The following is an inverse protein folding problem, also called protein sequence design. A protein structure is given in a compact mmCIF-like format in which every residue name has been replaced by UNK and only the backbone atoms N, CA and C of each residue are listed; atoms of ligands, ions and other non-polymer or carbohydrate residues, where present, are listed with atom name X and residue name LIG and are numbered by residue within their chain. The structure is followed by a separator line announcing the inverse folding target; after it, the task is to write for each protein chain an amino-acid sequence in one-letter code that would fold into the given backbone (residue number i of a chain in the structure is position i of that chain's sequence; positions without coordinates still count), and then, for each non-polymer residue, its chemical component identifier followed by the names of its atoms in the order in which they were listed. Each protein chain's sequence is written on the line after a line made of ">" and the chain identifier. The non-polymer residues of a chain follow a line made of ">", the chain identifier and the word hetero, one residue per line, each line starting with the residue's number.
data_IF_314263552755
#
_entry.id   IF_314263552755
#
_cell.length_a   1.000
_cell.length_b   1.000
_cell.length_c   1.000
_cell.angle_alpha   90.00
_cell.angle_beta   90.00
_cell.angle_gamma   90.00
#
_symmetry.space_group_name_H-M   'P 1'
#
loop_
_entity.id
_entity.type
_entity.pdbx_description
1 polymer ?
#
# COMPACT_ATOMS: atom_id res chain seq x y z
N UNK A 1 25.57 15.85 11.39
CA UNK A 1 24.09 16.65 11.35
C UNK A 1 23.30 15.31 10.47
N UNK A 2 23.28 14.95 9.39
CA UNK A 2 22.78 14.20 9.02
C UNK A 2 22.35 12.66 9.61
N UNK A 3 23.06 12.28 9.91
CA UNK A 3 23.42 10.83 11.09
C UNK A 3 22.01 11.08 12.04
N UNK A 4 22.56 12.31 12.81
CA UNK A 4 21.40 12.31 14.08
C UNK A 4 20.44 12.30 12.78
N UNK A 5 19.38 13.67 12.25
CA UNK A 5 18.60 13.38 12.06
C UNK A 5 17.92 11.94 11.61
N UNK A 6 18.60 11.35 10.62
CA UNK A 6 18.39 9.62 10.02
C UNK A 6 17.95 9.26 11.12
N UNK A 7 18.95 8.94 12.59
CA UNK A 7 18.55 8.01 13.89
C UNK A 7 17.01 8.33 14.23
N UNK A 8 16.91 9.80 14.45
CA UNK A 8 15.78 10.56 15.26
C UNK A 8 14.18 10.34 14.12
N UNK A 9 14.40 10.18 13.06
CA UNK A 9 13.95 9.57 11.80
C UNK A 9 13.28 7.77 12.04
N UNK A 10 14.35 7.47 12.30
CA UNK A 10 14.45 5.77 12.57
C UNK A 10 13.44 5.51 13.48
N UNK A 11 13.80 6.06 14.77
CA UNK A 11 13.31 6.41 16.25
C UNK A 11 11.83 6.51 16.07
N UNK A 12 11.40 8.16 15.47
CA UNK A 12 10.09 7.99 15.28
C UNK A 12 9.39 7.37 14.67
N UNK A 13 9.63 6.62 13.83
CA UNK A 13 9.23 5.97 12.78
C UNK A 13 8.70 4.93 13.59
N UNK A 14 9.58 4.38 14.20
CA UNK A 14 9.39 3.20 14.90
C UNK A 14 7.92 3.36 16.27
N UNK A 15 8.72 4.55 17.04
CA UNK A 15 8.02 4.80 18.02
C UNK A 15 6.20 4.83 17.50
N UNK A 16 6.30 6.02 16.13
CA UNK A 16 4.83 5.84 15.86
C UNK A 16 4.33 4.35 15.05
N UNK A 17 5.27 3.96 14.85
CA UNK A 17 4.38 2.46 14.00
C UNK A 17 3.43 1.64 15.23
N UNK A 18 4.56 1.54 16.08
CA UNK A 18 4.24 0.50 17.76
C UNK A 18 3.38 1.09 18.20
N UNK A 19 3.02 2.44 18.51
CA UNK A 19 1.82 3.23 19.22
C UNK A 19 0.41 3.12 18.43
N UNK A 20 0.94 3.28 16.86
CA UNK A 20 -0.25 2.92 16.48
C UNK A 20 -1.23 1.93 16.01
N UNK A 21 0.17 0.75 15.74
CA UNK A 21 -0.63 -0.84 15.89
C UNK A 21 -0.90 -1.11 17.16
N UNK A 22 -0.42 -0.76 18.52
CA UNK A 22 -0.59 -0.73 19.17
C UNK A 22 -1.94 -0.35 20.04
N UNK A 23 -2.22 0.90 19.62
CA UNK A 23 -3.46 1.43 19.70
C UNK A 23 -4.44 0.96 18.57
N UNK A 24 -4.50 0.61 17.67
CA UNK A 24 -5.53 -0.31 16.50
C UNK A 24 -5.48 -1.64 17.16
N UNK A 25 -4.72 -2.26 17.52
CA UNK A 25 -5.27 -4.07 17.83
C UNK A 25 -5.14 -4.11 19.18
N UNK A 26 -4.39 -3.79 19.88
CA UNK A 26 -4.49 -3.85 21.68
C UNK A 26 -5.37 -2.96 21.87
N UNK A 27 -5.59 -1.90 21.92
CA UNK A 27 -6.21 -0.50 22.87
C UNK A 27 -7.62 -0.57 22.22
N UNK A 28 -7.98 -2.02 20.71
CA UNK A 28 -8.95 -1.33 19.93
C UNK A 28 -9.56 -0.10 19.73
N UNK A 29 -8.61 1.11 19.64
CA UNK A 29 -9.27 2.12 18.93
C UNK A 29 -8.32 2.49 17.62
N UNK A 30 -9.56 2.11 16.67
CA UNK A 30 -8.68 1.98 15.13
C UNK A 30 -8.94 3.28 15.01
N UNK A 31 -9.70 4.59 15.14
CA UNK A 31 -9.23 6.06 14.59
C UNK A 31 -8.30 6.12 14.90
N UNK A 32 -8.07 6.28 16.65
CA UNK A 32 -6.67 6.81 17.42
C UNK A 32 -4.99 5.98 16.42
N UNK A 33 -5.06 4.58 16.50
CA UNK A 33 -4.65 4.00 16.21
C UNK A 33 -3.87 4.59 14.27
N UNK A 34 -5.04 4.77 13.72
CA UNK A 34 -5.34 4.99 12.08
C UNK A 34 -4.53 7.02 12.20
N UNK A 35 -5.11 7.68 12.94
CA UNK A 35 -4.27 8.78 13.42
C UNK A 35 -2.91 8.94 13.62
N UNK A 36 -2.06 8.27 14.49
CA UNK A 36 -1.01 7.98 14.64
C UNK A 36 -0.16 7.26 13.81
N UNK A 37 -0.97 6.44 13.04
CA UNK A 37 -0.02 5.70 11.56
C UNK A 37 -0.06 6.93 10.44
N UNK A 38 -0.98 7.93 10.64
CA UNK A 38 -1.00 9.04 9.35
C UNK A 38 0.37 9.98 9.78
N UNK A 39 0.64 9.87 11.01
CA UNK A 39 1.81 10.60 11.20
C UNK A 39 3.40 10.67 10.57
N UNK A 40 3.40 8.92 9.92
CA UNK A 40 4.31 8.29 9.96
C UNK A 40 4.64 9.11 8.18
N UNK A 41 3.89 9.03 7.22
CA UNK A 41 3.54 9.85 5.66
C UNK A 41 3.73 11.20 6.11
N UNK A 42 3.28 11.96 7.21
CA UNK A 42 3.18 13.20 7.67
C UNK A 42 4.37 13.60 7.34
N UNK A 43 5.60 12.83 8.08
CA UNK A 43 6.68 13.28 8.43
C UNK A 43 7.32 13.06 7.19
N UNK A 44 7.09 11.95 6.69
CA UNK A 44 7.87 11.44 4.96
C UNK A 44 7.02 12.68 3.77
N UNK A 45 6.19 13.69 4.28
CA UNK A 45 6.00 15.03 3.65
C UNK A 45 7.11 16.00 4.20
N UNK A 46 7.31 16.04 5.40
CA UNK A 46 8.19 17.03 6.19
C UNK A 46 9.49 16.90 5.35
N UNK A 47 10.23 15.65 5.35
CA UNK A 47 11.16 15.65 4.84
C UNK A 47 11.34 15.99 3.46
N UNK A 48 10.37 15.65 2.45
CA UNK A 48 10.07 15.94 1.20
C UNK A 48 10.52 17.56 0.92
N UNK A 49 9.65 18.00 1.65
CA UNK A 49 9.95 19.93 1.87
C UNK A 49 11.50 20.35 2.62
N UNK A 50 11.49 20.00 3.21
CA UNK A 50 13.05 20.88 3.63
C UNK A 50 14.20 19.85 2.38
N UNK A 51 13.97 19.06 2.16
CA UNK A 51 14.93 18.38 1.14
C UNK A 51 14.90 19.01 -0.34
N UNK A 52 13.69 19.60 -0.54
CA UNK A 52 13.51 20.60 -1.47
C UNK A 52 14.00 22.13 -1.39
N UNK A 53 14.22 22.60 -0.04
CA UNK A 53 14.62 23.62 0.13
C UNK A 53 16.11 23.53 0.40
N UNK A 54 16.61 22.29 0.79
CA UNK A 54 18.49 22.06 0.26
C UNK A 54 18.76 22.07 -0.58
N UNK A 55 18.12 21.39 -2.20
CA UNK A 55 18.01 21.37 -2.92
C UNK A 55 18.39 22.76 -3.89
N UNK A 56 17.74 23.81 -3.47
CA UNK A 56 17.61 25.13 -4.02
C UNK A 56 18.31 25.81 -3.24
N UNK A 57 19.33 25.08 -1.90
CA UNK A 57 20.10 26.45 -1.12
C UNK A 57 21.64 25.50 -1.62
N UNK A 58 21.51 24.51 -3.17
CA UNK A 58 22.51 24.04 -3.71
C UNK A 58 23.08 22.98 -2.72
N UNK A 59 22.08 21.99 -2.08
CA UNK A 59 22.87 20.91 -2.14
C UNK A 59 22.88 19.67 -2.91
N UNK A 60 23.90 18.82 -2.75
CA UNK A 60 23.87 17.47 -3.27
C UNK A 60 22.69 17.04 -3.63
N UNK A 61 22.11 16.27 -5.03
CA UNK A 61 21.08 15.19 -4.85
C UNK A 61 21.24 13.55 -4.48
N UNK A 62 21.12 13.66 -2.99
CA UNK A 62 21.34 11.80 -2.72
C UNK A 62 19.37 11.02 -3.52
N UNK A 63 19.93 10.02 -3.78
CA UNK A 63 18.77 9.08 -4.27
C UNK A 63 17.40 9.16 -3.26
N UNK A 64 17.50 9.53 -1.76
CA UNK A 64 16.66 9.27 -0.66
C UNK A 64 15.50 10.49 -1.14
N UNK A 65 16.02 11.62 -1.50
CA UNK A 65 14.90 13.15 -2.12
C UNK A 65 13.76 12.48 -2.71
N UNK A 66 13.74 11.48 -3.96
CA UNK A 66 12.99 11.02 -4.17
C UNK A 66 11.96 10.31 -3.83
N UNK A 67 12.10 9.33 -3.00
CA UNK A 67 11.56 8.48 -2.61
C UNK A 67 10.67 8.50 -1.61
N UNK A 68 10.52 9.73 -0.64
CA UNK A 68 9.10 9.93 -0.05
C UNK A 68 8.55 10.05 -0.68
N UNK A 69 8.26 10.78 -2.21
CA UNK A 69 7.05 11.21 -3.12
C UNK A 69 6.59 9.73 -3.11
N UNK A 70 7.28 8.67 -3.53
CA UNK A 70 6.42 7.38 -4.22
C UNK A 70 5.85 6.83 -2.61
N UNK A 71 6.74 6.50 -1.31
CA UNK A 71 5.96 6.39 -0.25
C UNK A 71 4.66 7.90 0.02
N UNK A 72 4.70 8.27 0.01
CA UNK A 72 3.62 9.52 -0.30
C UNK A 72 2.61 9.01 -1.13
N UNK A 73 2.92 8.78 -2.49
CA UNK A 73 1.63 8.14 -3.27
C UNK A 73 1.23 7.10 -2.91
N UNK A 74 2.03 5.63 -2.30
CA UNK A 74 1.75 4.22 -2.14
C UNK A 74 0.64 4.56 -0.70
N UNK A 75 0.96 5.20 -0.02
CA UNK A 75 0.01 5.90 1.34
C UNK A 75 -0.93 6.13 0.81
N UNK A 76 -1.25 7.18 -0.41
CA UNK A 76 -2.68 7.75 -0.46
C UNK A 76 -3.43 6.81 -1.31
N UNK A 77 -2.79 5.57 -2.10
CA UNK A 77 -3.91 5.14 -2.95
C UNK A 77 -3.65 3.46 -2.45
N UNK A 78 -3.13 3.40 -1.76
CA UNK A 78 -2.91 1.54 -0.76
C UNK A 78 -3.56 2.10 0.25
N UNK A 79 -2.99 3.24 0.85
CA UNK A 79 -3.14 3.00 2.79
C UNK A 79 -4.69 2.11 3.30
N UNK A 80 -6.18 2.90 2.75
CA UNK A 80 -7.57 2.48 2.98
C UNK A 80 -7.31 1.21 2.93
N UNK A 81 -6.92 0.67 1.98
CA UNK A 81 -6.63 -0.86 1.26
C UNK A 81 -5.88 -1.70 2.15
N UNK A 82 -4.93 -1.62 2.31
CA UNK A 82 -3.68 -2.26 3.16
C UNK A 82 -4.60 -2.22 5.05
N UNK A 83 -4.56 -1.10 4.96
CA UNK A 83 -5.49 -0.79 6.77
C UNK A 83 -6.41 -2.15 6.93
N UNK A 84 -7.75 -1.63 6.02
CA UNK A 84 -8.75 -2.83 5.76
C UNK A 84 -8.48 -4.22 5.83
N UNK A 85 -7.53 -4.43 4.89
CA UNK A 85 -6.38 -5.62 4.66
C UNK A 85 -5.81 -6.62 5.94
N UNK A 86 -5.00 -5.74 7.02
CA UNK A 86 -4.51 -6.00 7.65
C UNK A 86 -5.54 -5.53 9.33
N UNK A 87 -6.95 -5.44 9.30
CA UNK A 87 -7.78 -5.10 9.93
C UNK A 87 -8.22 -6.65 10.18
N UNK A 88 -8.75 -7.26 8.42
CA UNK A 88 -9.36 -8.46 8.40
C UNK A 88 -8.73 -9.85 8.88
N UNK A 89 -7.08 -9.57 8.68
CA UNK A 89 -5.96 -10.65 8.73
C UNK A 89 -5.59 -10.63 10.66
N UNK A 90 -6.24 -9.27 10.99
CA UNK A 90 -5.97 -9.30 12.69
C UNK A 90 -7.46 -9.78 13.48
N UNK A 91 -8.07 -9.37 12.44
CA UNK A 91 -9.54 -10.30 13.11
C UNK A 91 -9.33 -11.93 13.39
N UNK A 92 -9.16 -12.11 12.20
CA UNK A 92 -9.02 -13.92 11.55
C UNK A 92 -8.04 -14.51 12.69
N UNK A 93 -6.72 -13.98 13.15
CA UNK A 93 -5.47 -14.31 14.03
C UNK A 93 -5.56 -13.93 15.17
N UNK A 94 -6.43 -13.12 16.22
CA UNK A 94 -6.33 -12.44 16.94
C UNK A 94 -7.72 -12.19 17.72
N UNK A 95 -8.85 -12.84 17.22
CA UNK A 95 -10.18 -12.23 17.45
C UNK A 95 -10.80 -13.18 16.71
N UNK A 96 -10.83 -14.76 16.38
CA UNK A 96 -11.29 -15.70 15.57
C UNK A 96 -12.46 -15.40 14.53
N UNK A 97 -12.23 -14.31 13.90
CA UNK A 97 -13.42 -13.51 12.67
C UNK A 97 -12.64 -14.36 12.15
N UNK A 98 -13.60 -14.73 10.57
CA UNK A 98 -13.68 -15.28 9.27
C UNK A 98 -12.38 -15.13 8.76
N UNK A 99 -11.91 -15.93 7.56
CA UNK A 99 -10.52 -15.89 7.26
C UNK A 99 -10.79 -14.98 6.17
N UNK A 100 -9.82 -14.15 5.47
CA UNK A 100 -9.78 -12.79 4.68
C UNK A 100 -10.55 -13.84 3.20
N UNK A 101 -11.00 -13.01 2.21
CA UNK A 101 -11.64 -13.52 1.41
C UNK A 101 -10.36 -13.31 0.46
N UNK A 102 -9.68 -14.02 -0.41
CA UNK A 102 -8.74 -14.14 -1.37
C UNK A 102 -9.17 -13.59 -3.10
N UNK A 103 -7.95 -13.38 -3.55
CA UNK A 103 -8.48 -12.77 -4.86
C UNK A 103 -9.39 -13.04 -5.89
N UNK A 104 -9.96 -14.16 -5.45
CA UNK A 104 -10.69 -14.93 -6.38
C UNK A 104 -9.81 -15.80 -7.67
N UNK A 105 -10.90 -16.42 -8.86
CA UNK A 105 -10.22 -17.54 -9.90
C UNK A 105 -10.76 -16.47 -10.94
N UNK A 106 -9.77 -16.59 -12.26
CA UNK A 106 -10.45 -16.30 -13.72
C UNK A 106 -10.97 -14.95 -13.95
N UNK A 107 -11.99 -14.42 -14.17
CA UNK A 107 -12.38 -13.02 -14.07
C UNK A 107 -12.59 -12.16 -12.79
N UNK A 108 -12.71 -12.95 -12.20
CA UNK A 108 -12.80 -11.90 -10.56
C UNK A 108 -11.02 -11.67 -10.35
N UNK A 109 -10.09 -12.65 -10.15
CA UNK A 109 -8.75 -12.74 -10.55
C UNK A 109 -8.42 -11.41 -11.28
N UNK A 110 -8.87 -11.36 -12.15
CA UNK A 110 -8.67 -10.41 -13.36
C UNK A 110 -8.81 -9.15 -13.30
N UNK A 111 -9.93 -8.58 -12.60
CA UNK A 111 -10.31 -7.80 -12.16
C UNK A 111 -9.87 -7.29 -11.19
N UNK A 112 -9.84 -7.83 -9.56
CA UNK A 112 -9.02 -7.48 -9.15
C UNK A 112 -7.68 -6.76 -9.31
N UNK A 113 -6.75 -7.59 -10.39
CA UNK A 113 -5.42 -6.82 -10.70
C UNK A 113 -5.91 -5.70 -11.51
N UNK A 114 -6.36 -5.36 -12.15
CA UNK A 114 -7.00 -4.14 -12.70
C UNK A 114 -7.39 -2.98 -11.69
N UNK A 115 -7.80 -3.56 -10.77
CA UNK A 115 -8.35 -2.40 -9.33
C UNK A 115 -6.61 -2.12 -8.62
N UNK A 116 -5.99 -3.53 -8.49
CA UNK A 116 -4.98 -2.94 -7.89
C UNK A 116 -4.15 -1.99 -8.95
N UNK A 117 -3.95 -2.49 -9.91
CA UNK A 117 -3.23 -1.21 -11.29
C UNK A 117 -3.57 0.14 -11.46
N UNK A 118 -5.14 0.60 -10.84
CA UNK A 118 -5.70 1.77 -10.80
C UNK A 118 -5.16 2.70 -10.00
N UNK A 119 -4.35 1.34 -8.83
CA UNK A 119 -4.16 2.36 -7.35
C UNK A 119 -3.18 2.67 -7.47
N UNK A 120 -1.95 1.52 -8.31
CA UNK A 120 -0.73 1.90 -9.33
C UNK A 120 -0.77 3.20 -9.62
N UNK A 121 -1.97 3.36 -10.39
CA UNK A 121 -1.72 4.66 -11.27
C UNK A 121 -1.89 6.01 -10.44
N UNK A 122 -2.87 6.08 -9.25
CA UNK A 122 -3.08 6.73 -8.55
C UNK A 122 -1.94 7.01 -7.54
N UNK A 123 -1.30 6.28 -7.72
CA UNK A 123 -0.29 6.43 -6.44
C UNK A 123 1.32 6.97 -7.30
N UNK A 124 1.47 6.54 -8.33
CA UNK A 124 2.30 7.42 -9.03
C UNK A 124 2.01 8.70 -9.61
N UNK A 125 0.01 8.97 -10.00
CA UNK A 125 -0.03 10.37 -10.06
C UNK A 125 0.36 11.55 -8.78
N UNK A 126 0.06 10.89 -7.98
CA UNK A 126 0.44 11.45 -6.66
C UNK A 126 1.94 11.27 -6.32
N UNK A 127 2.72 11.30 -6.82
CA UNK A 127 4.22 11.10 -6.34
C UNK A 127 4.59 12.00 -7.56
N UNK A 128 4.23 11.61 -9.09
CA UNK A 128 4.72 12.78 -10.11
C UNK A 128 4.34 14.28 -10.03
N UNK A 129 3.06 14.38 -9.23
CA UNK A 129 2.57 15.55 -8.79
C UNK A 129 3.52 16.26 -8.11
N UNK A 130 4.21 15.35 -6.80
CA UNK A 130 5.13 15.84 -5.68
C UNK A 130 6.04 16.46 -6.26
N UNK A 131 6.92 15.47 -6.52
CA UNK A 131 8.13 15.28 -7.61
C UNK A 131 7.83 16.37 -8.49
N UNK A 132 7.40 16.73 -9.53
CA UNK A 132 7.22 17.76 -10.44
C UNK A 132 7.21 19.25 -9.74
N UNK A 133 6.16 19.51 -8.74
CA UNK A 133 6.01 20.59 -8.16
C UNK A 133 7.28 20.82 -7.36
N UNK A 134 7.99 20.12 -6.94
CA UNK A 134 9.45 19.89 -6.43
C UNK A 134 10.86 20.85 -7.05
N UNK A 135 10.57 20.11 -8.34
CA UNK A 135 11.42 20.46 -9.66
C UNK A 135 11.10 21.61 -10.06
N UNK A 136 9.78 22.32 -9.82
CA UNK A 136 9.59 23.59 -10.15
C UNK A 136 9.97 24.79 -9.22
N UNK A 137 10.20 24.02 -8.13
CA UNK A 137 10.14 25.05 -7.00
C UNK A 137 11.95 25.14 -6.59
N UNK A 138 12.72 23.96 -7.08
CA UNK A 138 14.34 24.04 -7.42
C UNK A 138 14.40 25.06 -8.49
N UNK A 139 13.61 24.93 -9.47
CA UNK A 139 14.26 26.10 -10.53
C UNK A 139 15.44 25.69 -11.52
N UNK A 140 16.04 26.31 -11.90
CA UNK A 140 17.14 26.17 -13.42
C UNK A 140 18.49 26.56 -12.20
N UNK A 141 18.41 26.09 -11.11
CA UNK A 141 19.55 26.80 -10.45
C UNK A 141 20.52 25.34 -9.62
N UNK A 142 19.58 24.28 -9.49
CA UNK A 142 19.64 23.29 -8.80
C UNK A 142 19.76 21.89 -9.62
N UNK A 143 19.91 21.15 -8.95
CA UNK A 143 20.46 19.62 -9.83
C UNK A 143 18.91 19.02 -9.42
N UNK A 144 18.11 18.63 -10.50
CA UNK A 144 17.00 17.90 -10.45
C UNK A 144 17.43 16.56 -10.73
N UNK A 145 18.17 15.90 -11.09
CA UNK A 145 18.10 14.80 -12.26
C UNK A 145 18.07 13.35 -11.06
N UNK A 146 17.73 13.56 -9.99
CA UNK A 146 17.57 12.54 -8.89
C UNK A 146 15.99 12.29 -8.93
N UNK A 147 15.25 13.60 -8.73
CA UNK A 147 13.74 13.67 -8.98
C UNK A 147 13.24 13.26 -10.19
N UNK A 148 14.04 13.57 -11.28
CA UNK A 148 13.12 13.00 -12.51
C UNK A 148 13.86 11.37 -13.01
N UNK A 149 14.94 11.17 -12.41
CA UNK A 149 15.20 9.27 -12.06
C UNK A 149 13.56 8.76 -11.15
N UNK A 150 13.21 9.39 -9.88
CA UNK A 150 11.75 8.86 -10.01
C UNK A 150 10.73 8.76 -10.46
N UNK A 151 10.60 10.21 -11.05
CA UNK A 151 9.37 10.15 -12.00
C UNK A 151 9.56 8.95 -13.01
N UNK A 152 10.37 8.26 -13.81
CA UNK A 152 10.70 7.21 -14.36
C UNK A 152 10.87 6.11 -13.94
N UNK A 153 11.14 5.93 -12.47
CA UNK A 153 11.21 4.83 -12.02
C UNK A 153 9.29 4.74 -11.66
N UNK A 154 8.84 5.40 -10.93
CA UNK A 154 6.97 5.15 -11.17
C UNK A 154 6.43 5.36 -12.07
N UNK A 155 6.87 5.68 -13.40
CA UNK A 155 6.26 4.97 -14.57
C UNK A 155 6.46 3.98 -15.24
N UNK A 156 7.70 3.11 -14.73
CA UNK A 156 8.25 1.73 -15.03
C UNK A 156 7.97 1.14 -13.92
N UNK A 157 7.18 1.15 -12.89
CA UNK A 157 6.47 0.52 -12.01
C UNK A 157 5.09 0.60 -12.66
N UNK A 158 4.21 1.61 -13.00
CA UNK A 158 3.03 0.94 -13.85
C UNK A 158 3.48 0.62 -15.13
N UNK A 159 4.05 1.18 -15.58
CA UNK A 159 4.28 0.12 -17.02
C UNK A 159 4.22 -1.45 -16.89
N UNK A 160 5.28 -1.82 -15.87
CA UNK A 160 5.61 -3.44 -15.33
C UNK A 160 4.47 -4.02 -14.56
N UNK A 161 3.32 -3.39 -13.95
CA UNK A 161 2.52 -3.80 -13.24
C UNK A 161 1.14 -3.22 -13.94
N UNK A 162 1.17 -3.08 -15.19
CA UNK A 162 0.12 -2.98 -16.24
C UNK A 162 -0.06 -4.96 -17.34
N UNK A 163 1.69 -4.43 -17.46
CA UNK A 163 1.98 -6.04 -17.69
C UNK A 163 1.02 -7.39 -17.24
N UNK A 164 1.60 -6.92 -16.08
CA UNK A 164 1.34 -8.04 -14.73
C UNK A 164 -0.55 -8.43 -14.82
N UNK A 165 -0.94 -7.00 -14.90
CA UNK A 165 -2.69 -6.90 -15.22
C UNK A 165 -3.18 -7.46 -16.39
N UNK A 166 -2.39 -7.46 -17.35
CA UNK A 166 -2.73 -7.55 -18.95
C UNK A 166 -2.63 -9.28 -18.76
N UNK A 167 -1.43 -10.10 -18.36
CA UNK A 167 -0.94 -11.11 -18.28
C UNK A 167 -2.08 -12.08 -17.75
N UNK A 168 -2.99 -11.71 -16.45
CA UNK A 168 -3.84 -12.03 -15.81
C UNK A 168 -5.11 -12.13 -16.57
N UNK A 169 -5.35 -11.37 -17.38
CA UNK A 169 -6.18 -10.85 -18.57
C UNK A 169 -6.40 -11.97 -19.49
N UNK A 170 -5.04 -12.48 -20.23
CA UNK A 170 -4.82 -13.37 -21.29
C UNK A 170 -4.46 -14.67 -20.96
N UNK A 171 -4.48 -14.86 -19.32
CA UNK A 171 -4.09 -15.81 -18.79
C UNK A 171 -4.71 -16.45 -17.57
N UNK A 172 -6.28 -16.55 -17.52
CA UNK A 172 -6.56 -16.56 -16.44
C UNK A 172 -6.55 -17.69 -15.41
N UNK A 173 -6.08 -17.23 -14.16
CA UNK A 173 -5.50 -18.42 -13.10
C UNK A 173 -7.26 -19.13 -12.34
N UNK A 174 -6.70 -20.66 -12.90
CA UNK A 174 -7.37 -21.63 -12.71
C UNK A 174 -7.56 -21.73 -11.19
N UNK A 175 -8.93 -22.63 -11.06
CA UNK A 175 -8.79 -22.74 -9.24
C UNK A 175 -8.20 -23.99 -9.07
N UNK A 176 -8.07 -24.09 -7.77
CA UNK A 176 -7.39 -25.54 -7.24
C UNK A 176 -8.65 -26.57 -7.37
N UNK A 177 -8.63 -27.71 -7.89
CA UNK A 177 -9.18 -28.78 -8.51
C UNK A 177 -10.21 -29.40 -7.40
N UNK A 178 -10.10 -28.69 -5.76
CA UNK A 178 -10.53 -29.26 -5.02
C UNK A 178 -11.70 -27.96 -4.24
N UNK A 179 -12.15 -27.49 -4.84
CA UNK A 179 -13.12 -26.62 -4.94
C UNK A 179 -14.30 -26.97 -5.83
N UNK A 180 -14.28 -27.96 -6.28
CA UNK A 180 -15.02 -28.86 -7.32
C UNK A 180 -16.14 -29.85 -6.85
N UNK A 181 -15.51 -30.45 -5.37
CA UNK A 181 -16.04 -31.46 -4.59
C UNK A 181 -16.41 -30.80 -3.19
N UNK A 182 -17.42 -29.96 -2.62
CA UNK A 182 -17.96 -29.95 -1.80
C UNK A 182 -19.52 -30.59 -2.34
N UNK A 183 -19.75 -31.78 -1.58
CA UNK A 183 -20.59 -32.60 -1.52
C UNK A 183 -21.97 -31.76 -1.23
N UNK A 184 -22.73 -31.42 -2.23
CA UNK A 184 -24.73 -30.79 -1.85
C UNK A 184 -25.09 -32.46 -1.77
N UNK A 185 -24.51 -33.03 -0.41
CA UNK A 185 -25.75 -33.80 0.12
C UNK A 185 -25.76 -34.22 1.46
N UNK A 186 -26.70 -33.60 2.28
CA UNK A 186 -27.05 -33.96 3.81
C UNK A 186 -28.03 -32.93 4.50
N UNK A 187 -29.23 -32.81 3.51
CA UNK A 187 -30.47 -32.37 4.00
C UNK A 187 -31.62 -32.85 3.52
N UNK A 188 -32.11 -34.36 3.01
CA UNK A 188 -33.11 -35.20 3.10
C UNK A 188 -32.10 -36.72 3.54
N UNK A 189 -32.66 -36.79 4.76
CA UNK A 189 -33.26 -37.78 5.30
C UNK A 189 -32.99 -38.32 6.66
N UNK A 190 -34.18 -37.54 7.09
CA UNK A 190 -34.54 -37.39 8.83
C UNK A 190 -35.83 -37.92 8.98
N UNK A 191 -37.01 -37.84 7.74
CA UNK A 191 -38.45 -38.44 8.05
C UNK A 191 -39.07 -39.44 7.66
N UNK A 192 -38.02 -40.69 7.94
CA UNK A 192 -38.70 -41.71 7.45
C UNK A 192 -37.96 -42.96 8.39
N UNK A 193 -37.88 -42.85 9.62
CA UNK A 193 -38.28 -43.99 10.60
C UNK A 193 -40.04 -43.22 11.48
N UNK A 194 -40.41 -43.34 10.81
CA UNK A 194 -41.93 -44.34 11.29
C UNK A 194 -41.21 -44.83 12.25
N UNK A 195 -42.43 -45.09 13.47
CA UNK A 195 -43.48 -45.39 13.69
C UNK A 195 -43.59 -47.12 13.98
N UNK A 196 -43.56 -47.33 15.34
CA UNK A 196 -44.27 -48.21 15.93
C UNK A 196 -43.88 -48.10 16.91
#
# INVERSE_FOLDING_TARGET
>A
MIVALIIACEVGFWVLLAAGLALRYLAKMPRLGAAVLLCEPLMELVLLVVTTLDLKNGAEPDWKHGLAALYIGYTVAYGHYTIKWLDGHAAYRLAGGPKPAGAGYGKERARHEWKLWIRTVIAAAVALTLLQLAIWYVGDAGDVSSLQGWQFAALRVVGIHALVAVAYTIWPSKAPRAAEKAPADTAEDRSSLTGR
#
